data_IF_613787749471
#
_entry.id   IF_613787749471
#
_cell.length_a   1.000
_cell.length_b   1.000
_cell.length_c   1.000
_cell.angle_alpha   90.00
_cell.angle_beta   90.00
_cell.angle_gamma   90.00
#
_symmetry.space_group_name_H-M   'P 1'
#
loop_
_entity.id
_entity.type
_entity.pdbx_description
1 polymer ?
#
# COMPACT_ATOMS: atom_id res chain seq x y z
N UNK A 1 13.69 -6.64 -1.04
CA UNK A 1 13.09 -6.16 0.28
C UNK A 1 13.25 -4.91 0.12
N UNK A 2 11.93 -3.94 0.45
CA UNK A 2 11.89 -2.61 0.47
C UNK A 2 11.74 -2.29 2.37
N UNK A 3 12.75 -1.27 2.13
CA UNK A 3 12.58 -0.79 3.52
C UNK A 3 11.49 0.22 3.91
N UNK A 4 11.44 0.28 5.10
CA UNK A 4 9.99 1.37 5.20
C UNK A 4 10.26 2.13 6.72
N UNK A 5 9.21 3.48 6.73
CA UNK A 5 9.42 3.94 7.68
C UNK A 5 10.49 4.28 8.22
N UNK A 6 11.25 4.29 9.80
CA UNK A 6 12.29 4.42 10.25
C UNK A 6 13.57 3.43 10.30
N UNK A 7 13.15 2.70 9.06
CA UNK A 7 14.02 1.36 8.47
C UNK A 7 14.35 1.84 7.15
N UNK A 8 14.19 2.89 6.32
CA UNK A 8 14.15 3.51 5.25
C UNK A 8 15.26 5.00 5.37
N UNK A 9 16.48 4.88 4.54
CA UNK A 9 17.18 5.88 4.92
C UNK A 9 16.28 7.05 4.86
N UNK A 10 15.68 7.36 3.65
CA UNK A 10 14.38 8.86 4.05
C UNK A 10 13.19 8.50 4.52
N UNK A 11 12.96 7.75 5.47
CA UNK A 11 12.00 7.26 6.33
C UNK A 11 10.77 7.35 5.15
N UNK A 12 10.76 6.77 4.14
CA UNK A 12 9.64 6.55 3.21
C UNK A 12 8.50 5.29 3.98
N UNK A 13 6.97 5.99 3.34
CA UNK A 13 5.61 5.34 3.78
C UNK A 13 5.51 4.04 3.36
N UNK A 14 5.23 3.39 3.64
CA UNK A 14 4.75 1.91 3.17
C UNK A 14 4.03 1.86 2.39
N UNK A 15 3.14 2.79 2.40
CA UNK A 15 1.36 2.93 1.44
C UNK A 15 2.32 3.45 -0.04
N UNK A 16 3.26 4.56 0.29
CA UNK A 16 4.02 5.35 -1.17
C UNK A 16 4.81 4.06 -1.86
N UNK A 17 5.61 2.99 -0.88
CA UNK A 17 6.37 2.37 -1.95
C UNK A 17 5.51 1.20 -2.49
N UNK A 18 4.31 0.63 -1.69
CA UNK A 18 2.97 0.32 -2.64
C UNK A 18 2.49 0.59 -3.73
N UNK A 19 2.11 2.10 -3.81
CA UNK A 19 1.85 2.60 -4.65
C UNK A 19 2.26 2.61 -5.61
N UNK A 20 3.90 2.75 -5.73
CA UNK A 20 5.07 2.89 -6.76
C UNK A 20 4.83 1.40 -7.08
N UNK A 21 5.13 0.17 -6.33
CA UNK A 21 5.26 -0.97 -6.87
C UNK A 21 3.12 -1.29 -7.22
N UNK A 22 2.98 -0.33 -7.62
CA UNK A 22 1.06 -0.78 -8.15
C UNK A 22 0.01 -1.23 -7.19
N UNK A 23 0.66 -1.93 -6.17
CA UNK A 23 -0.24 -2.85 -5.17
C UNK A 23 -1.52 -2.09 -4.70
N UNK A 24 -1.97 -0.77 -5.60
CA UNK A 24 -3.07 -0.38 -4.81
C UNK A 24 -4.50 -0.11 -6.54
N UNK A 25 -3.67 -0.67 -7.53
CA UNK A 25 -4.34 -0.94 -8.84
C UNK A 25 -5.26 -2.40 -8.95
N UNK A 26 -6.35 -2.16 -9.34
CA UNK A 26 -7.05 -3.87 -9.32
C UNK A 26 -6.16 -4.12 -10.78
N UNK A 27 -6.18 -5.23 -11.17
CA UNK A 27 -5.40 -6.24 -12.16
C UNK A 27 -6.14 -7.36 -12.40
N UNK A 28 -7.75 -7.30 -12.53
CA UNK A 28 -8.77 -8.03 -12.83
C UNK A 28 -9.99 -6.90 -12.95
N UNK A 29 -11.03 -7.63 -13.78
CA UNK A 29 -12.30 -6.69 -14.30
C UNK A 29 -12.62 -6.35 -12.78
N UNK A 30 -12.83 -4.61 -12.73
CA UNK A 30 -13.34 -3.74 -12.11
C UNK A 30 -12.69 -3.43 -10.97
N UNK A 31 -13.01 -4.02 -9.57
CA UNK A 31 -12.49 -4.38 -8.60
C UNK A 31 -11.33 -5.29 -7.77
N UNK A 32 -11.27 -6.36 -8.43
CA UNK A 32 -11.11 -7.78 -8.49
C UNK A 32 -9.27 -7.66 -8.59
N UNK A 33 -8.98 -8.52 -7.77
CA UNK A 33 -7.48 -8.62 -7.72
C UNK A 33 -7.29 -10.34 -8.26
N UNK A 34 -6.63 -10.52 -9.25
CA UNK A 34 -6.41 -11.73 -9.77
C UNK A 34 -4.51 -12.04 -9.40
N UNK A 35 -4.12 -12.11 -8.10
CA UNK A 35 -2.52 -12.33 -8.07
C UNK A 35 -2.04 -11.39 -8.30
N UNK A 36 -0.45 -12.18 -8.65
CA UNK A 36 0.78 -11.30 -8.96
C UNK A 36 0.65 -10.62 -10.31
N UNK A 37 0.69 -9.19 -10.75
CA UNK A 37 0.84 -8.43 -12.02
C UNK A 37 1.83 -8.15 -12.17
N UNK A 38 3.13 -7.75 -11.57
CA UNK A 38 4.48 -6.91 -11.44
C UNK A 38 5.16 -7.68 -12.39
N UNK A 39 5.79 -7.14 -12.98
CA UNK A 39 6.76 -7.59 -14.37
C UNK A 39 7.99 -8.61 -13.17
N UNK A 40 8.68 -9.68 -13.56
CA UNK A 40 9.80 -9.94 -12.82
C UNK A 40 10.85 -9.24 -12.68
N UNK A 41 11.34 -8.38 -13.72
CA UNK A 41 12.08 -7.01 -13.00
C UNK A 41 11.56 -6.05 -12.49
N UNK A 42 11.69 -5.42 -11.04
CA UNK A 42 11.07 -4.52 -10.80
C UNK A 42 11.51 -3.17 -11.22
N UNK A 43 10.49 -2.00 -10.61
CA UNK A 43 10.55 -0.86 -11.63
C UNK A 43 11.67 0.22 -10.55
N UNK A 44 11.65 -0.27 -9.73
CA UNK A 44 12.81 -0.09 -8.55
C UNK A 44 13.33 -1.14 -7.91
N UNK A 45 14.86 -0.37 -7.52
CA UNK A 45 15.77 -1.47 -6.98
C UNK A 45 15.10 -1.65 -5.59
N UNK A 46 15.22 -3.04 -5.14
CA UNK A 46 15.21 -3.08 -3.61
C UNK A 46 16.11 -2.75 -2.92
N UNK A 47 15.86 -2.33 -1.67
CA UNK A 47 16.88 -2.11 -0.96
C UNK A 47 18.21 -3.26 0.00
N UNK A 48 17.11 -4.45 -0.27
CA UNK A 48 18.06 -5.53 0.00
C UNK A 48 17.50 -6.70 -0.90
N UNK A 49 18.58 -8.04 -1.64
CA UNK A 49 18.21 -8.92 -2.14
C UNK A 49 18.30 -8.56 -3.78
N UNK A 50 17.66 -8.99 -4.73
CA UNK A 50 18.02 -8.91 -6.40
C UNK A 50 16.40 -8.23 -6.93
N UNK A 51 16.98 -7.22 -7.92
CA UNK A 51 15.60 -6.75 -8.49
C UNK A 51 14.53 -7.45 -9.33
N UNK A 52 15.07 -9.04 -9.37
CA UNK A 52 14.26 -10.47 -10.19
C UNK A 52 13.75 -10.94 -9.42
N UNK A 53 12.04 -11.29 -9.45
CA UNK A 53 11.56 -11.77 -8.26
C UNK A 53 10.64 -12.88 -8.78
N UNK A 54 10.60 -13.22 -7.59
CA UNK A 54 9.87 -14.85 -8.25
C UNK A 54 8.35 -14.74 -7.82
N UNK A 55 7.54 -14.67 -9.09
CA UNK A 55 5.76 -14.39 -9.02
C UNK A 55 5.35 -15.51 -8.01
N UNK A 56 6.18 -16.41 -7.40
CA UNK A 56 5.30 -17.23 -6.22
C UNK A 56 5.65 -16.57 -5.27
N UNK A 57 6.62 -15.90 -4.95
CA UNK A 57 6.96 -15.70 -3.23
C UNK A 57 6.56 -13.78 -3.49
N UNK A 58 6.72 -13.11 -4.52
CA UNK A 58 6.70 -11.66 -4.46
C UNK A 58 7.56 -11.28 -3.82
N UNK A 59 7.52 -9.73 -3.13
CA UNK A 59 8.14 -8.95 -2.28
C UNK A 59 7.84 -8.75 -1.24
N UNK A 60 9.05 -8.59 0.06
CA UNK A 60 8.63 -8.34 1.45
C UNK A 60 9.11 -7.04 1.50
N UNK A 61 7.94 -6.41 2.62
CA UNK A 61 8.02 -4.94 2.97
C UNK A 61 8.84 -5.31 5.01
N UNK A 62 9.96 -4.46 5.01
CA UNK A 62 10.28 -4.59 6.33
C UNK A 62 10.67 -3.28 6.72
N UNK A 63 10.11 -2.62 7.90
CA UNK A 63 10.12 -1.40 8.91
C UNK A 63 10.08 -1.37 9.98
N UNK A 64 10.50 -0.37 10.89
CA UNK A 64 10.70 0.45 12.07
C UNK A 64 9.16 1.47 12.20
N UNK A 65 8.67 0.97 13.28
CA UNK A 65 7.82 2.29 13.21
C UNK A 65 6.78 2.55 14.50
N UNK A 66 6.12 3.60 15.04
CA UNK A 66 5.22 3.45 16.27
C UNK A 66 4.79 2.38 16.13
N UNK A 67 3.63 2.14 17.18
CA UNK A 67 2.53 1.53 17.39
C UNK A 67 1.11 1.14 16.51
N UNK A 68 1.19 0.48 14.96
CA UNK A 68 0.04 1.00 14.72
C UNK A 68 -1.08 0.24 14.94
N UNK A 69 -2.52 1.10 15.00
CA UNK A 69 -3.78 0.61 14.87
C UNK A 69 -4.67 0.22 13.85
N UNK A 70 -4.61 -1.14 13.48
CA UNK A 70 -5.54 -1.65 11.84
C UNK A 70 -7.44 -1.53 12.92
N UNK A 71 -7.93 -0.39 11.96
CA UNK A 71 -8.90 -0.30 12.29
C UNK A 71 -10.12 -0.22 11.19
N UNK A 72 -11.17 -0.77 11.38
CA UNK A 72 -12.45 -0.90 10.36
C UNK A 72 -13.44 -0.64 10.90
N UNK A 73 -13.86 0.64 9.74
CA UNK A 73 -15.54 1.25 10.30
C UNK A 73 -16.32 0.37 9.29
N UNK A 74 -17.38 0.17 10.11
CA UNK A 74 -18.59 -0.61 9.81
C UNK A 74 -19.14 0.32 8.79
N UNK A 75 -20.02 0.62 7.39
CA UNK A 75 -20.46 1.48 7.11
C UNK A 75 -21.91 0.61 6.36
N UNK A 76 -22.91 1.17 7.10
CA UNK A 76 -24.39 0.67 6.52
C UNK A 76 -24.94 1.11 5.47
N UNK A 77 -24.11 0.99 4.22
CA UNK A 77 -24.09 1.54 2.71
C UNK A 77 -24.29 0.16 2.06
N UNK A 78 -24.54 0.39 0.15
CA UNK A 78 -23.74 -0.35 -0.79
C UNK A 78 -23.05 0.24 -1.56
N UNK A 79 -23.02 2.08 -1.20
CA UNK A 79 -22.39 2.88 -2.01
C UNK A 79 -20.88 2.97 -1.79
N UNK A 80 -20.02 2.19 -2.46
CA UNK A 80 -18.48 1.85 -2.16
C UNK A 80 -17.63 2.64 -2.82
N UNK A 81 -18.19 4.25 -3.27
CA UNK A 81 -17.77 5.34 -3.99
C UNK A 81 -17.86 6.72 -3.01
N UNK A 82 -19.66 6.63 -2.51
CA UNK A 82 -19.45 7.27 -0.80
C UNK A 82 -18.43 6.72 0.26
N UNK A 83 -18.04 5.63 -0.18
CA UNK A 83 -16.98 4.81 1.24
C UNK A 83 -16.01 5.66 1.17
N UNK A 84 -15.18 5.26 -0.10
CA UNK A 84 -14.13 6.10 -0.71
C UNK A 84 -13.80 7.27 -0.37
N UNK A 85 -15.09 8.17 -0.61
CA UNK A 85 -15.03 9.59 -0.41
C UNK A 85 -14.21 10.13 1.09
N UNK A 86 -15.69 9.53 1.73
CA UNK A 86 -15.20 9.62 3.37
C UNK A 86 -13.90 8.97 3.77
N UNK A 87 -13.63 8.00 3.45
CA UNK A 87 -12.07 7.43 3.72
C UNK A 87 -11.38 8.22 3.23
N UNK A 88 -10.98 9.10 1.89
CA UNK A 88 -10.23 9.97 1.67
C UNK A 88 -10.20 11.57 2.31
N UNK A 89 -11.52 11.80 2.92
CA UNK A 89 -11.53 13.03 3.92
C UNK A 89 -11.17 12.54 5.36
N UNK A 90 -11.04 11.72 5.70
CA UNK A 90 -10.50 11.30 6.98
C UNK A 90 -8.94 10.76 7.05
N UNK A 91 -8.30 10.10 6.27
CA UNK A 91 -6.87 10.40 5.56
C UNK A 91 -6.33 11.94 5.97
N UNK A 92 -5.53 11.29 6.28
CA UNK A 92 -3.57 12.57 6.28
C UNK A 92 -3.64 12.87 4.85
N UNK A 93 -3.54 12.54 3.63
CA UNK A 93 -3.45 12.37 2.34
C UNK A 93 -4.33 13.19 1.87
N UNK A 94 -5.69 13.11 2.09
CA UNK A 94 -6.95 13.84 1.81
C UNK A 94 -6.98 15.09 2.43
N UNK A 95 -5.97 15.69 3.63
CA UNK A 95 -6.62 16.63 4.59
C UNK A 95 -6.96 16.23 5.48
N UNK A 96 -7.56 15.50 5.96
CA UNK A 96 -8.26 15.19 7.05
C UNK A 96 -7.10 14.39 8.26
N UNK A 97 -7.27 13.35 8.80
CA UNK A 97 -6.80 13.48 10.51
C UNK A 97 -5.26 12.99 10.00
N UNK A 98 -4.13 13.47 10.70
CA UNK A 98 -2.51 13.98 10.37
C UNK A 98 -1.73 12.48 10.29
N UNK A 99 -2.20 11.61 11.09
CA UNK A 99 -1.56 10.57 11.26
C UNK A 99 -2.20 9.24 10.78
N UNK A 100 -3.34 9.11 10.23
CA UNK A 100 -4.42 8.10 9.71
C UNK A 100 -4.61 7.85 8.48
N UNK A 101 -4.33 6.63 8.26
CA UNK A 101 -4.00 6.10 6.41
C UNK A 101 -5.28 5.30 6.20
N UNK A 102 -6.23 5.43 5.02
CA UNK A 102 -7.25 4.91 4.56
C UNK A 102 -6.90 4.10 2.96
N UNK A 103 -7.43 3.61 2.60
CA UNK A 103 -7.81 2.70 1.27
C UNK A 103 -7.83 3.55 -0.05
#
# INVERSE_FOLDING_TARGET
VFLYAAAHPTGKQLDAIRRELGYYRPNSMGNQWAGWTMPDILPQTPDEGPIVVSRSRGISMIGAQSWVTLYNIPLLSTDVSAARRIARKVSARGGGLPTVQTL
#
